data_IF_621160855385
#
_entry.id   IF_621160855385
#
_cell.length_a   1.000
_cell.length_b   1.000
_cell.length_c   1.000
_cell.angle_alpha   90.00
_cell.angle_beta   90.00
_cell.angle_gamma   90.00
#
_symmetry.space_group_name_H-M   'P 1'
#
loop_
_entity.id
_entity.type
_entity.pdbx_description
1 polymer ?
#
# COMPACT_ATOMS: atom_id res chain seq x y z
N UNK A 1 -5.92 -19.76 -3.71
CA UNK A 1 -6.63 -20.63 -2.49
C UNK A 1 -5.55 -20.97 -1.46
N UNK A 2 -5.77 -21.39 -0.54
CA UNK A 2 -4.90 -21.05 0.68
C UNK A 2 -5.52 -21.93 1.37
N UNK A 3 -5.11 -23.48 1.82
CA UNK A 3 -5.26 -24.39 2.56
C UNK A 3 -4.34 -24.27 4.23
N UNK A 4 -5.51 -24.61 5.38
CA UNK A 4 -5.28 -24.19 6.80
C UNK A 4 -5.48 -25.60 7.12
N UNK A 5 -4.38 -26.28 8.15
CA UNK A 5 -5.13 -27.40 8.79
C UNK A 5 -4.46 -26.69 10.39
N UNK A 6 -5.59 -26.82 11.08
CA UNK A 6 -5.35 -26.83 12.53
C UNK A 6 -6.03 -28.44 12.98
N UNK A 7 -5.31 -28.42 14.45
CA UNK A 7 -5.21 -28.87 15.65
C UNK A 7 -5.46 -28.64 16.65
N UNK A 8 -6.74 -28.86 17.56
CA UNK A 8 -7.26 -28.46 18.69
C UNK A 8 -6.70 -29.41 19.76
N UNK A 9 -6.08 -28.83 21.08
CA UNK A 9 -6.13 -29.62 22.08
C UNK A 9 -7.01 -30.99 22.52
N UNK A 10 -8.01 -31.41 21.69
CA UNK A 10 -7.90 -32.40 21.56
C UNK A 10 -8.41 -33.19 20.57
N UNK A 11 -6.94 -33.46 19.93
CA UNK A 11 -6.48 -33.88 18.49
C UNK A 11 -7.67 -34.19 17.33
N UNK A 12 -8.86 -32.99 17.55
CA UNK A 12 -9.76 -32.95 16.26
C UNK A 12 -8.69 -32.19 14.73
N UNK A 13 -8.71 -33.07 13.84
CA UNK A 13 -8.14 -32.39 12.48
C UNK A 13 -9.02 -31.32 11.65
N UNK A 14 -8.90 -30.32 11.43
CA UNK A 14 -9.51 -29.50 10.41
C UNK A 14 -8.42 -29.61 9.49
N UNK A 15 -9.14 -29.34 7.74
CA UNK A 15 -8.54 -28.53 7.05
C UNK A 15 -9.93 -28.10 6.30
N UNK A 16 -8.97 -26.50 6.12
CA UNK A 16 -10.03 -25.65 5.47
C UNK A 16 -9.04 -24.90 4.38
N UNK A 17 -9.83 -24.76 3.35
CA UNK A 17 -9.88 -24.38 2.37
C UNK A 17 -10.32 -23.18 2.03
N UNK A 18 -9.56 -21.58 1.50
CA UNK A 18 -9.83 -20.92 1.44
C UNK A 18 -9.84 -20.15 -0.06
N UNK A 19 -10.62 -20.57 -0.71
CA UNK A 19 -10.98 -20.00 -1.93
C UNK A 19 -11.01 -18.44 -2.35
N UNK A 20 -9.71 -17.72 -3.30
CA UNK A 20 -10.03 -16.44 -3.33
C UNK A 20 -10.81 -16.63 -4.46
N UNK A 21 -11.64 -14.97 -4.81
CA UNK A 21 -12.43 -14.50 -5.90
C UNK A 21 -11.31 -14.39 -7.03
N UNK A 22 -11.68 -15.00 -8.07
CA UNK A 22 -11.46 -14.36 -9.47
C UNK A 22 -11.21 -12.77 -9.28
N UNK A 23 -10.04 -12.80 -9.71
CA UNK A 23 -9.82 -11.06 -10.27
C UNK A 23 -9.30 -10.48 -8.43
N UNK A 24 -9.09 -11.04 -7.35
CA UNK A 24 -8.61 -10.60 -6.16
C UNK A 24 -7.16 -10.63 -6.42
N UNK A 25 -6.29 -9.32 -6.42
CA UNK A 25 -4.91 -9.14 -6.03
C UNK A 25 -4.17 -9.46 -5.19
N UNK A 26 -4.38 -11.30 -5.02
CA UNK A 26 -3.10 -11.22 -4.12
C UNK A 26 -2.47 -11.80 -4.86
N UNK A 27 -0.90 -11.73 -4.05
CA UNK A 27 0.13 -11.50 -4.61
C UNK A 27 0.53 -13.31 -4.39
N UNK A 28 1.51 -13.62 -5.08
CA UNK A 28 2.59 -14.84 -5.16
C UNK A 28 3.64 -14.65 -4.07
N UNK A 29 3.88 -15.95 -3.78
CA UNK A 29 6.02 -15.80 -3.45
C UNK A 29 6.21 -14.64 -4.26
N UNK A 30 6.70 -15.01 -5.62
CA UNK A 30 7.39 -14.65 -6.24
C UNK A 30 7.14 -12.62 -6.91
N UNK A 31 5.73 -12.75 -6.79
CA UNK A 31 5.36 -11.23 -6.84
C UNK A 31 6.11 -10.34 -5.79
N UNK A 32 5.68 -11.06 -4.48
CA UNK A 32 6.09 -10.35 -3.23
C UNK A 32 6.92 -10.35 -3.06
N UNK A 33 8.38 -11.23 -3.24
CA UNK A 33 10.05 -10.88 -3.91
C UNK A 33 9.89 -9.29 -4.55
N UNK A 34 9.45 -9.48 -5.55
CA UNK A 34 9.86 -8.22 -6.56
C UNK A 34 9.15 -7.03 -6.06
N UNK A 35 7.84 -7.15 -5.02
CA UNK A 35 7.96 -6.24 -4.47
C UNK A 35 8.75 -5.33 -3.67
N UNK A 36 9.13 -6.58 -2.78
CA UNK A 36 10.00 -6.02 -1.69
C UNK A 36 11.05 -5.52 -2.22
N UNK A 37 11.99 -5.85 -3.61
CA UNK A 37 13.62 -5.57 -3.89
C UNK A 37 12.85 -4.47 -4.92
N UNK A 38 11.44 -3.81 -5.25
CA UNK A 38 11.07 -2.68 -5.90
C UNK A 38 11.75 -1.06 -5.42
N UNK A 39 11.36 -1.28 -3.63
CA UNK A 39 11.10 -0.64 -2.64
C UNK A 39 12.84 -0.58 -2.62
N UNK A 40 13.43 1.06 -2.96
CA UNK A 40 14.77 1.07 -2.20
C UNK A 40 15.39 1.41 -1.06
N UNK A 41 14.28 1.53 0.03
CA UNK A 41 14.62 1.54 1.35
C UNK A 41 14.52 0.14 2.36
N UNK A 42 13.79 -0.57 1.89
CA UNK A 42 13.91 -2.12 1.95
C UNK A 42 14.96 -2.52 1.77
N UNK A 43 15.05 -2.94 0.16
CA UNK A 43 16.32 -3.08 -0.35
C UNK A 43 18.09 -2.45 0.06
N UNK A 44 17.82 -1.42 0.74
CA UNK A 44 19.25 -1.32 1.21
C UNK A 44 19.40 -1.68 2.72
N UNK A 45 18.16 -1.68 3.21
CA UNK A 45 18.39 -2.31 4.91
C UNK A 45 18.79 -3.94 4.45
N UNK A 46 17.86 -4.43 3.88
CA UNK A 46 18.03 -5.90 3.49
C UNK A 46 19.70 -5.79 3.25
N UNK A 47 20.71 -4.96 2.28
CA UNK A 47 21.90 -5.17 2.17
C UNK A 47 22.70 -5.10 2.63
N UNK A 48 22.25 -4.25 3.68
CA UNK A 48 23.33 -3.69 4.83
C UNK A 48 23.54 -5.18 5.67
N UNK A 49 22.59 -5.91 5.45
CA UNK A 49 22.62 -6.99 6.45
C UNK A 49 23.69 -8.04 5.90
N UNK A 50 23.40 -8.27 4.65
CA UNK A 50 24.53 -9.17 4.09
C UNK A 50 25.63 -8.75 4.05
N UNK A 51 26.78 -9.11 4.79
CA UNK A 51 27.86 -8.83 5.50
C UNK A 51 29.08 -10.14 4.87
N UNK A 52 30.37 -9.92 4.88
CA UNK A 52 31.23 -11.19 4.94
C UNK A 52 31.12 -11.63 6.00
N UNK A 53 31.11 -13.01 5.87
CA UNK A 53 30.85 -14.25 6.97
C UNK A 53 29.54 -14.60 7.66
N UNK A 54 28.33 -13.77 6.99
CA UNK A 54 27.07 -13.74 7.52
C UNK A 54 26.13 -14.66 6.26
N UNK A 55 25.69 -15.31 6.76
CA UNK A 55 24.04 -15.47 5.63
C UNK A 55 22.69 -15.31 6.22
N UNK A 56 22.03 -14.64 5.20
CA UNK A 56 20.53 -14.43 5.39
C UNK A 56 19.76 -15.37 5.15
N UNK A 57 18.78 -15.60 6.02
CA UNK A 57 17.82 -16.40 5.67
C UNK A 57 16.47 -16.11 5.89
N UNK A 58 15.26 -16.06 5.04
CA UNK A 58 14.22 -15.49 4.97
C UNK A 58 13.27 -16.27 4.47
N UNK A 59 11.95 -16.41 5.43
CA UNK A 59 10.90 -17.48 4.56
C UNK A 59 9.26 -16.76 4.98
N UNK A 60 8.43 -16.70 4.23
CA UNK A 60 6.97 -15.67 3.79
C UNK A 60 6.28 -16.93 4.82
N UNK A 61 5.55 -16.02 5.77
CA UNK A 61 4.49 -16.24 6.60
C UNK A 61 2.86 -15.38 5.73
N UNK A 62 1.99 -16.38 5.42
CA UNK A 62 1.14 -15.87 5.13
C UNK A 62 -0.37 -16.27 6.25
N UNK A 63 -0.84 -14.80 6.48
CA UNK A 63 -1.89 -14.92 7.83
C UNK A 63 -2.85 -14.49 6.68
N UNK A 64 -3.81 -15.00 6.85
CA UNK A 64 -5.32 -14.67 6.77
C UNK A 64 -6.32 -13.43 7.89
N UNK A 65 -6.87 -11.76 6.96
CA UNK A 65 -7.04 -11.31 7.93
C UNK A 65 -8.03 -10.71 7.03
N UNK A 66 -9.74 -11.49 7.52
CA UNK A 66 -10.74 -10.98 6.81
C UNK A 66 -11.11 -11.07 5.45
N UNK A 67 -10.72 -10.08 4.65
CA UNK A 67 -10.78 -10.39 2.99
C UNK A 67 -9.60 -10.26 2.55
N UNK A 68 -8.66 -10.08 3.34
CA UNK A 68 -6.82 -9.89 2.85
C UNK A 68 -5.93 -10.98 3.36
N UNK A 69 -4.55 -10.78 2.58
CA UNK A 69 -3.94 -11.31 3.13
C UNK A 69 -2.73 -10.70 4.00
N UNK A 70 -2.51 -10.48 4.89
CA UNK A 70 -0.87 -10.06 5.00
C UNK A 70 0.46 -10.90 5.35
N UNK A 71 1.32 -10.77 4.52
CA UNK A 71 2.32 -11.21 4.69
C UNK A 71 3.69 -10.87 5.32
N UNK A 72 4.04 -11.98 6.14
CA UNK A 72 5.41 -11.68 6.95
C UNK A 72 6.29 -12.37 6.69
N UNK A 73 7.42 -11.74 6.34
CA UNK A 73 8.78 -12.50 5.95
C UNK A 73 9.64 -11.56 7.08
N UNK A 74 10.43 -12.88 8.17
CA UNK A 74 11.47 -12.69 9.19
C UNK A 74 12.56 -12.78 8.47
N UNK A 75 13.03 -11.68 8.87
CA UNK A 75 14.60 -11.84 7.88
C UNK A 75 16.03 -12.16 8.90
N UNK A 76 16.10 -13.20 8.95
CA UNK A 76 17.23 -14.33 10.06
C UNK A 76 18.73 -13.97 9.08
N UNK A 77 19.73 -13.42 10.42
CA UNK A 77 21.19 -13.05 10.45
C UNK A 77 21.15 -14.48 10.60
N UNK A 78 22.63 -15.38 9.91
CA UNK A 78 23.30 -16.42 10.51
C UNK A 78 24.45 -16.05 10.53
N UNK A 79 25.43 -16.53 11.69
CA UNK A 79 26.89 -15.99 11.43
C UNK A 79 28.09 -17.79 11.57
N UNK A 80 28.31 -17.06 9.92
CA UNK A 80 28.54 -18.32 9.15
C UNK A 80 29.81 -19.18 10.21
N UNK A 81 30.92 -18.39 10.63
CA UNK A 81 31.69 -18.48 11.93
C UNK A 81 31.80 -18.87 12.94
N UNK A 82 30.39 -18.90 13.47
CA UNK A 82 29.87 -19.06 14.92
C UNK A 82 29.18 -20.71 14.81
N UNK A 83 30.29 -21.74 15.73
CA UNK A 83 29.92 -23.05 15.65
C UNK A 83 28.11 -23.52 16.26
N UNK A 84 27.48 -22.71 16.72
CA UNK A 84 26.03 -22.66 16.98
C UNK A 84 25.16 -22.27 15.85
N UNK A 85 25.54 -21.77 15.24
CA UNK A 85 24.94 -21.19 13.56
C UNK A 85 23.59 -20.75 14.05
N UNK A 86 22.96 -19.80 15.44
CA UNK A 86 21.72 -20.12 15.74
C UNK A 86 21.29 -18.39 14.85
N UNK A 87 20.15 -18.61 14.13
CA UNK A 87 19.60 -17.41 13.44
C UNK A 87 18.87 -16.44 14.12
N UNK A 88 19.37 -15.30 14.11
CA UNK A 88 19.27 -14.15 14.93
C UNK A 88 18.70 -12.86 14.04
N UNK A 89 16.77 -13.01 14.55
CA UNK A 89 15.73 -12.05 13.81
C UNK A 89 16.47 -10.82 13.80
N UNK A 90 16.63 -9.68 12.53
CA UNK A 90 17.08 -8.44 12.66
C UNK A 90 16.11 -7.68 12.16
N UNK A 91 15.36 -8.06 11.25
CA UNK A 91 14.04 -7.16 10.62
C UNK A 91 12.83 -8.35 10.06
N UNK A 92 11.73 -7.59 9.81
CA UNK A 92 10.77 -8.13 9.41
C UNK A 92 10.09 -7.43 8.88
N UNK A 93 9.93 -7.77 7.25
CA UNK A 93 9.11 -7.18 6.68
C UNK A 93 7.71 -7.93 6.03
N UNK A 94 6.68 -6.54 6.03
CA UNK A 94 5.19 -7.19 5.86
C UNK A 94 4.79 -6.48 4.64
N UNK A 95 3.63 -6.79 4.14
CA UNK A 95 3.37 -6.95 3.03
C UNK A 95 1.60 -7.42 3.04
N UNK A 96 1.19 -6.29 2.52
CA UNK A 96 -0.73 -6.13 2.31
C UNK A 96 -0.66 -5.33 1.14
N UNK A 97 -1.57 -6.15 0.08
CA UNK A 97 -2.15 -5.92 -1.34
C UNK A 97 -0.67 -5.74 -2.09
N UNK A 98 -0.34 -3.82 -2.71
CA UNK A 98 0.43 -3.79 -3.02
C UNK A 98 1.40 -3.38 -2.21
N UNK A 99 1.32 -3.10 -0.83
CA UNK A 99 2.03 -2.55 -0.09
C UNK A 99 3.11 -3.13 0.63
N UNK A 100 4.36 -2.82 1.06
CA UNK A 100 5.56 -3.37 1.64
C UNK A 100 5.86 -2.36 2.57
N UNK A 101 5.98 -2.93 3.90
CA UNK A 101 6.98 -2.07 4.77
C UNK A 101 7.97 -3.09 5.77
N UNK A 102 8.89 -2.71 6.14
CA UNK A 102 10.13 -3.06 6.98
C UNK A 102 9.86 -2.57 8.63
N UNK A 103 10.42 -3.48 9.37
CA UNK A 103 10.73 -3.09 11.11
C UNK A 103 11.74 -3.78 11.29
N UNK A 104 12.03 -3.76 12.73
CA UNK A 104 12.98 -4.21 13.19
C UNK A 104 12.54 -5.45 14.40
N UNK A 105 11.26 -5.10 13.93
CA UNK A 105 10.13 -6.29 14.87
C UNK A 105 8.72 -6.04 13.83
N UNK A 106 7.78 -6.74 14.61
CA UNK A 106 6.23 -7.41 13.38
C UNK A 106 5.29 -6.03 13.51
N UNK A 107 5.52 -5.95 15.18
CA UNK A 107 4.46 -4.26 15.39
C UNK A 107 5.19 -2.90 14.52
N UNK A 108 6.61 -2.95 14.61
CA UNK A 108 6.95 -1.72 13.99
C UNK A 108 7.13 -1.74 12.83
N UNK A 109 6.56 -3.14 11.77
CA UNK A 109 6.56 -3.31 10.74
C UNK A 109 5.07 -2.88 10.27
N UNK A 110 4.22 -3.55 10.86
CA UNK A 110 2.85 -3.26 10.63
C UNK A 110 2.58 -1.72 11.02
N UNK A 111 3.34 -0.90 11.91
CA UNK A 111 3.07 0.39 12.29
C UNK A 111 3.38 1.22 11.04
N UNK A 112 4.80 0.85 10.45
CA UNK A 112 5.03 1.71 8.97
C UNK A 112 4.22 1.17 7.88
N UNK A 113 3.41 -0.01 7.84
CA UNK A 113 2.94 -0.58 6.92
C UNK A 113 1.39 0.08 6.84
N UNK A 114 0.86 0.46 8.04
CA UNK A 114 -0.13 1.09 8.11
C UNK A 114 -0.16 2.92 7.96
N UNK A 115 0.75 3.70 8.22
CA UNK A 115 1.37 4.46 8.40
C UNK A 115 1.52 5.17 7.08
N UNK A 116 1.54 4.42 6.00
CA UNK A 116 1.81 4.66 4.27
C UNK A 116 0.43 4.64 4.26
N UNK A 117 -0.56 3.79 4.51
CA UNK A 117 -2.06 4.13 4.23
C UNK A 117 -2.42 5.57 4.72
N UNK A 118 -2.32 5.89 6.02
CA UNK A 118 -2.76 6.88 6.32
C UNK A 118 -1.82 7.86 5.76
N UNK A 119 -0.71 8.19 5.28
CA UNK A 119 0.04 9.42 4.67
C UNK A 119 -0.79 9.16 3.10
N UNK A 120 -1.09 8.42 1.92
CA UNK A 120 -1.90 8.36 0.95
C UNK A 120 -3.16 8.57 1.19
N UNK A 121 -4.26 8.86 2.09
CA UNK A 121 -5.07 9.07 2.71
C UNK A 121 -5.05 10.49 3.06
N UNK A 122 -3.99 10.81 3.07
CA UNK A 122 -4.02 11.99 4.00
C UNK A 122 -3.39 13.14 2.49
N UNK A 123 -2.53 12.34 1.54
CA UNK A 123 -2.22 13.02 0.02
C UNK A 123 -3.21 13.34 -0.82
N UNK A 124 -4.51 12.39 -0.96
CA UNK A 124 -5.56 12.50 -1.84
C UNK A 124 -6.37 13.46 -1.19
N UNK A 125 -7.07 13.70 0.21
CA UNK A 125 -7.32 14.31 0.72
C UNK A 125 -6.77 16.01 0.31
N UNK A 126 -5.66 16.11 0.56
CA UNK A 126 -4.97 17.39 0.46
C UNK A 126 -4.94 17.55 -1.38
N UNK A 127 -4.86 16.83 -1.91
CA UNK A 127 -5.07 16.95 -3.83
C UNK A 127 -6.57 17.54 -3.98
N UNK A 128 -7.46 16.98 -3.36
CA UNK A 128 -8.77 17.55 -3.93
C UNK A 128 -9.31 18.67 -3.10
N UNK A 129 -8.56 19.04 -1.61
CA UNK A 129 -8.65 20.74 -0.93
C UNK A 129 -8.20 21.45 -2.38
N UNK A 130 -6.98 21.51 -2.52
CA UNK A 130 -6.33 22.19 -3.17
C UNK A 130 -6.78 22.21 -4.27
N UNK A 131 -7.55 21.39 -5.34
CA UNK A 131 -8.16 21.32 -6.25
C UNK A 131 -9.68 22.38 -6.35
N UNK A 132 -10.45 21.74 -4.91
CA UNK A 132 -11.67 22.79 -4.70
C UNK A 132 -11.18 24.14 -4.09
N UNK A 133 -9.91 24.66 -3.99
CA UNK A 133 -9.88 26.15 -3.89
C UNK A 133 -9.56 26.49 -5.21
N UNK A 134 -8.57 25.49 -5.95
CA UNK A 134 -8.65 26.57 -7.33
C UNK A 134 -9.93 26.65 -8.08
N UNK A 135 -11.17 26.10 -7.96
CA UNK A 135 -12.56 26.07 -8.59
C UNK A 135 -12.71 26.82 -7.93
N UNK A 136 -12.83 27.53 -6.52
CA UNK A 136 -12.78 28.66 -6.08
C UNK A 136 -13.15 29.75 -6.45
N UNK A 137 -11.21 29.96 -6.40
CA UNK A 137 -10.45 30.88 -7.29
C UNK A 137 -11.29 31.12 -8.78
N UNK A 138 -11.17 30.26 -9.29
CA UNK A 138 -11.64 30.38 -10.84
C UNK A 138 -12.67 31.40 -11.24
N UNK A 139 -13.94 30.42 -10.64
CA UNK A 139 -14.86 31.30 -9.89
C UNK A 139 -14.76 32.63 -9.76
N UNK A 140 -14.07 32.98 -8.71
CA UNK A 140 -14.34 34.44 -8.50
C UNK A 140 -13.65 35.57 -9.65
N UNK A 141 -12.26 34.62 -9.87
CA UNK A 141 -12.18 35.68 -11.19
C UNK A 141 -13.27 35.60 -11.93
N UNK A 142 -14.18 34.63 -12.41
CA UNK A 142 -15.08 34.67 -13.51
C UNK A 142 -15.97 35.83 -13.19
N UNK A 143 -15.95 35.85 -11.98
CA UNK A 143 -17.09 37.09 -11.72
C UNK A 143 -16.75 38.43 -11.82
N UNK A 144 -15.50 38.14 -10.73
CA UNK A 144 -14.89 39.72 -11.29
C UNK A 144 -14.64 40.07 -12.99
N UNK A 145 -14.03 39.17 -13.89
CA UNK A 145 -13.95 39.27 -15.48
C UNK A 145 -15.72 40.05 -15.61
N UNK A 146 -16.78 39.15 -15.30
CA UNK A 146 -17.79 39.92 -15.48
C UNK A 146 -18.39 40.85 -15.32
N UNK A 147 -17.86 41.55 -13.99
CA UNK A 147 -18.53 42.84 -13.31
C UNK A 147 -17.71 43.96 -14.38
N UNK A 148 -16.28 43.46 -14.90
CA UNK A 148 -15.64 44.25 -15.89
C UNK A 148 -16.20 44.50 -17.14
N UNK A 149 -17.13 43.68 -17.48
CA UNK A 149 -17.65 43.59 -19.51
C UNK A 149 -15.94 43.00 -19.80
N UNK A 150 -15.39 42.49 -19.53
CA UNK A 150 -14.35 41.90 -20.29
C UNK A 150 -13.86 40.42 -21.11
N UNK A 151 -14.58 40.82 -22.11
CA UNK A 151 -15.29 39.51 -22.70
C UNK A 151 -14.36 38.28 -23.36
N UNK A 152 -12.75 38.82 -23.22
CA UNK A 152 -11.35 38.19 -23.58
C UNK A 152 -11.32 37.73 -22.57
N UNK A 153 -11.30 37.81 -21.07
CA UNK A 153 -10.95 37.33 -19.91
C UNK A 153 -11.85 36.12 -19.49
N UNK A 154 -13.43 36.88 -19.40
CA UNK A 154 -14.36 35.72 -18.98
C UNK A 154 -14.61 34.83 -19.99
N UNK A 155 -13.93 34.24 -21.55
CA UNK A 155 -13.52 33.60 -21.66
C UNK A 155 -12.12 32.09 -21.51
N UNK A 156 -11.15 33.11 -21.13
CA UNK A 156 -10.52 32.22 -20.58
C UNK A 156 -10.85 31.85 -18.70
N UNK A 157 -11.38 32.76 -18.46
CA UNK A 157 -11.57 32.00 -17.01
C UNK A 157 -12.91 30.44 -16.96
N UNK A 158 -13.72 30.99 -18.02
CA UNK A 158 -14.76 30.01 -18.35
C UNK A 158 -14.02 28.14 -18.67
N UNK A 159 -13.13 28.53 -19.53
CA UNK A 159 -11.99 27.24 -20.09
C UNK A 159 -11.54 26.97 -18.85
N UNK A 160 -10.63 27.62 -18.41
CA UNK A 160 -10.24 27.22 -16.66
C UNK A 160 -10.88 26.59 -15.89
N UNK A 161 -12.26 27.16 -15.38
CA UNK A 161 -12.88 26.81 -14.88
C UNK A 161 -13.41 25.34 -14.83
N UNK A 162 -13.87 24.78 -15.87
CA UNK A 162 -14.54 23.72 -17.19
C UNK A 162 -13.30 22.81 -16.72
N UNK A 163 -12.25 23.03 -17.18
CA UNK A 163 -11.01 22.17 -17.00
C UNK A 163 -10.88 21.76 -15.39
N UNK A 164 -11.19 22.60 -14.58
CA UNK A 164 -10.63 22.56 -13.27
C UNK A 164 -12.11 21.34 -12.23
N UNK A 165 -12.96 21.56 -13.42
CA UNK A 165 -14.84 20.67 -12.57
C UNK A 165 -14.08 19.24 -13.84
N UNK A 166 -13.66 19.51 -14.72
CA UNK A 166 -13.67 18.16 -15.32
C UNK A 166 -12.54 17.32 -14.54
N UNK A 167 -11.67 17.98 -14.08
CA UNK A 167 -10.37 17.21 -13.11
C UNK A 167 -11.24 16.37 -12.03
N UNK A 168 -11.74 17.49 -11.04
CA UNK A 168 -12.26 16.89 -9.99
C UNK A 168 -13.48 15.60 -9.92
N UNK A 169 -14.37 15.67 -11.61
CA UNK A 169 -15.29 15.04 -11.78
C UNK A 169 -14.19 13.44 -12.05
N UNK A 170 -13.29 13.66 -12.87
CA UNK A 170 -12.28 12.36 -13.07
C UNK A 170 -11.82 11.56 -11.54
N UNK A 171 -11.27 12.67 -10.84
CA UNK A 171 -10.75 12.35 -9.42
C UNK A 171 -12.17 11.67 -8.60
N UNK A 172 -13.19 11.82 -8.78
CA UNK A 172 -14.79 11.14 -8.29
C UNK A 172 -15.05 9.85 -8.84
N UNK A 173 -15.22 9.80 -10.22
CA UNK A 173 -15.35 8.59 -10.72
C UNK A 173 -14.37 7.75 -10.55
N UNK A 174 -13.13 8.07 -9.87
CA UNK A 174 -11.95 7.05 -9.62
C UNK A 174 -12.32 6.56 -8.56
N UNK A 175 -12.75 7.52 -7.29
CA UNK A 175 -13.22 6.72 -5.98
C UNK A 175 -14.22 6.48 -6.05
N UNK A 176 -15.44 6.30 -6.56
CA UNK A 176 -16.64 5.80 -6.78
C UNK A 176 -16.16 4.42 -7.90
N UNK A 177 -15.48 4.14 -8.19
CA UNK A 177 -14.46 3.03 -8.59
C UNK A 177 -13.90 2.15 -7.90
N UNK A 178 -13.21 2.66 -7.37
CA UNK A 178 -12.32 2.33 -6.02
C UNK A 178 -13.58 1.48 -4.62
N UNK A 179 -14.49 2.24 -4.49
CA UNK A 179 -15.61 1.92 -3.28
C UNK A 179 -16.10 1.12 -4.04
N UNK A 180 -16.84 0.96 -5.72
CA UNK A 180 -17.44 -0.10 -5.97
C UNK A 180 -16.66 -1.05 -6.17
N UNK A 181 -15.01 -1.45 -6.20
CA UNK A 181 -14.53 -2.93 -5.89
C UNK A 181 -14.45 -3.06 -4.58
N UNK A 182 -14.15 -2.10 -3.60
CA UNK A 182 -13.68 -2.63 -2.39
C UNK A 182 -15.15 -3.06 -1.82
N UNK A 183 -16.16 -2.30 -2.52
CA UNK A 183 -17.98 -3.22 -1.86
C UNK A 183 -17.76 -4.29 -2.22
N UNK A 184 -17.53 -4.85 -3.42
CA UNK A 184 -17.60 -6.25 -4.38
C UNK A 184 -16.98 -7.27 -4.07
N UNK A 185 -15.95 -6.76 -3.10
CA UNK A 185 -15.25 -8.10 -1.77
C UNK A 185 -15.93 -8.50 -0.63
#
# INVERSE_FOLDING_TARGET
>A
SYLVATCDSHNNKKLTLYKFKTGSSILGTIQLDSLVEQDEKILNELNSLNVTGTKIQKNIIIVPINNTLLYVEPIYQIMLNDKSQVPLLKKVVVASGNKVAIGNNIEEAIANLLSQEAISIEVEAEDKNELIKQIINANKNLEESNKSNNWEMIGKDMSKLQQLIEQLQTLVEQDEKKEIELNKK
#
